data_IF_631149060591
#
_entry.id   IF_631149060591
#
_cell.length_a   1.000
_cell.length_b   1.000
_cell.length_c   1.000
_cell.angle_alpha   90.00
_cell.angle_beta   90.00
_cell.angle_gamma   90.00
#
_symmetry.space_group_name_H-M   'P 1'
#
loop_
_entity.id
_entity.type
_entity.pdbx_description
1 polymer ?
#
# COMPACT_ATOMS: atom_id res chain seq x y z
N UNK A 1 -17.79 11.93 2.81
CA UNK A 1 -17.78 10.75 3.55
C UNK A 1 -16.05 10.38 3.47
N UNK A 2 -15.40 10.19 4.97
CA UNK A 2 -13.81 9.75 4.77
C UNK A 2 -14.37 8.38 4.65
N UNK A 3 -13.39 7.86 3.84
CA UNK A 3 -13.20 6.46 3.51
C UNK A 3 -11.38 5.84 3.92
N UNK A 4 -11.55 4.75 4.77
CA UNK A 4 -10.24 4.98 5.08
C UNK A 4 -9.40 3.89 4.35
N UNK A 5 -9.98 3.53 3.51
CA UNK A 5 -9.08 2.30 2.43
C UNK A 5 -9.56 3.09 0.67
N UNK A 6 -9.08 2.94 -0.32
CA UNK A 6 -9.94 3.46 -1.55
C UNK A 6 -11.19 2.59 -1.81
N UNK A 7 -12.19 2.65 -2.64
CA UNK A 7 -12.96 2.05 -2.68
C UNK A 7 -12.64 0.37 -3.49
N UNK A 8 -11.68 0.59 -4.28
CA UNK A 8 -11.25 -0.54 -5.03
C UNK A 8 -10.31 -1.94 -4.16
N UNK A 9 -10.03 -1.61 -2.96
CA UNK A 9 -9.45 -1.93 -2.04
C UNK A 9 -10.27 -2.45 -0.81
N UNK A 10 -9.75 -3.73 -0.33
CA UNK A 10 -9.96 -4.56 0.73
C UNK A 10 -9.43 -5.20 1.74
N UNK A 11 -9.55 -5.23 3.39
CA UNK A 11 -8.19 -5.76 4.13
C UNK A 11 -9.10 -7.50 4.25
N UNK A 12 -8.56 -8.17 4.49
CA UNK A 12 -9.05 -9.57 4.75
C UNK A 12 -7.68 -10.28 5.18
N UNK A 13 -8.23 -11.69 5.58
CA UNK A 13 -6.56 -12.42 6.40
C UNK A 13 -5.66 -12.71 5.12
N UNK A 14 -4.34 -12.15 5.22
CA UNK A 14 -3.33 -12.79 3.91
C UNK A 14 -2.66 -13.94 4.59
N UNK A 15 -2.36 -14.83 3.36
CA UNK A 15 -1.80 -16.35 3.82
C UNK A 15 -0.30 -15.53 3.90
N UNK A 16 0.08 -14.90 3.74
CA UNK A 16 1.45 -14.52 4.00
C UNK A 16 1.70 -13.72 5.11
N UNK A 17 1.16 -13.07 5.96
CA UNK A 17 1.43 -13.04 7.44
C UNK A 17 0.18 -11.79 7.89
N UNK A 18 -0.10 -12.17 8.68
CA UNK A 18 -1.40 -11.38 9.76
C UNK A 18 -3.11 -10.91 8.33
N UNK A 19 -3.16 -9.78 8.53
CA UNK A 19 -4.19 -8.95 7.17
C UNK A 19 -3.37 -8.48 6.29
N UNK A 20 -4.17 -8.17 5.18
CA UNK A 20 -3.63 -7.59 4.08
C UNK A 20 -4.23 -6.95 2.99
N UNK A 21 -3.81 -6.38 2.26
CA UNK A 21 -4.80 -5.27 1.31
C UNK A 21 -4.90 -6.10 0.09
N UNK A 22 -6.41 -6.17 -0.55
CA UNK A 22 -6.29 -6.71 -1.66
C UNK A 22 -7.55 -6.34 -2.63
N UNK A 23 -7.29 -6.49 -3.98
CA UNK A 23 -8.27 -5.85 -4.58
C UNK A 23 -9.78 -6.46 -4.69
N UNK A 24 -10.14 -5.54 -4.32
CA UNK A 24 -12.35 -5.88 -4.95
C UNK A 24 -12.39 -6.17 -6.74
N UNK A 25 -11.41 -5.67 -7.29
CA UNK A 25 -11.56 -5.46 -8.98
C UNK A 25 -10.42 -5.37 -9.48
N UNK A 26 -10.08 -5.43 -11.03
CA UNK A 26 -8.92 -5.27 -11.70
C UNK A 26 -8.38 -4.28 -11.45
N UNK A 27 -7.17 -3.69 -11.24
CA UNK A 27 -6.46 -2.34 -11.19
C UNK A 27 -5.43 -2.31 -12.49
N UNK A 28 -5.49 -1.57 -13.16
CA UNK A 28 -4.38 -1.51 -14.16
C UNK A 28 -3.09 -1.16 -13.70
N UNK A 29 -2.10 -1.11 -14.16
CA UNK A 29 -0.82 -0.71 -14.20
C UNK A 29 -0.75 0.74 -13.66
N UNK A 30 0.63 1.24 -12.84
CA UNK A 30 0.82 2.14 -13.16
C UNK A 30 -0.65 3.57 -12.20
N UNK A 31 -1.75 2.90 -11.80
CA UNK A 31 -2.45 3.48 -11.19
C UNK A 31 -2.55 3.87 -10.01
N UNK A 32 -2.88 5.23 -9.60
CA UNK A 32 -2.57 5.88 -8.11
C UNK A 32 -3.65 5.08 -7.16
N UNK A 33 -2.93 4.72 -6.42
CA UNK A 33 -3.75 3.96 -4.71
C UNK A 33 -4.12 4.90 -3.83
N UNK A 34 -3.24 5.37 -3.37
CA UNK A 34 -3.38 6.63 -2.61
C UNK A 34 -2.31 7.02 -1.75
N UNK A 35 -2.65 7.71 -0.19
CA UNK A 35 -1.35 7.85 0.45
C UNK A 35 -1.04 6.56 1.86
N UNK A 36 0.37 6.29 1.87
CA UNK A 36 0.55 4.68 2.58
C UNK A 36 1.16 5.95 3.86
N UNK A 37 1.99 6.82 4.17
CA UNK A 37 2.13 7.80 5.34
C UNK A 37 2.07 8.81 4.83
N UNK A 38 2.52 9.42 6.21
CA UNK A 38 2.43 11.31 6.84
C UNK A 38 3.54 11.04 7.03
N UNK A 39 4.63 11.50 7.35
CA UNK A 39 5.40 11.92 8.04
C UNK A 39 5.25 13.49 9.41
N UNK A 40 5.05 13.87 9.88
CA UNK A 40 4.28 15.23 10.96
C UNK A 40 6.04 14.84 11.93
N UNK A 41 6.26 16.24 12.35
CA UNK A 41 7.28 16.36 13.50
C UNK A 41 8.21 15.13 13.60
N UNK A 42 8.73 15.14 12.19
CA UNK A 42 9.77 13.45 11.88
C UNK A 42 9.11 12.29 12.92
N UNK A 43 7.56 11.93 13.03
CA UNK A 43 7.42 11.31 13.30
C UNK A 43 6.24 10.47 12.16
N UNK A 44 6.99 9.01 11.70
CA UNK A 44 5.85 8.86 10.73
C UNK A 44 4.63 8.01 10.58
N UNK A 45 3.43 8.28 10.49
CA UNK A 45 2.57 8.21 10.57
C UNK A 45 1.83 7.10 9.27
N UNK A 46 0.83 5.91 9.52
CA UNK A 46 0.37 5.17 8.41
C UNK A 46 -0.67 5.58 8.33
N UNK A 47 -1.61 5.34 7.12
CA UNK A 47 -2.85 5.53 7.04
C UNK A 47 -3.43 3.60 7.02
N UNK A 48 -4.22 3.43 7.14
CA UNK A 48 -4.92 1.85 6.69
C UNK A 48 -4.16 1.29 5.56
N UNK A 49 -3.89 2.15 5.00
CA UNK A 49 -3.47 1.40 3.36
C UNK A 49 -1.83 1.24 3.71
N UNK A 50 -1.12 2.23 4.13
CA UNK A 50 0.23 1.98 4.78
C UNK A 50 0.68 1.01 5.62
N UNK A 51 -0.73 1.05 6.34
CA UNK A 51 -0.92 0.16 7.80
C UNK A 51 -1.17 -1.77 7.72
N UNK A 52 -1.79 -2.08 6.67
CA UNK A 52 -2.33 -3.85 6.60
C UNK A 52 -1.63 -3.92 5.08
N UNK A 53 -0.90 -3.33 4.60
CA UNK A 53 -0.27 -3.20 2.96
C UNK A 53 0.79 -4.10 4.04
N UNK A 54 1.21 -5.70 3.36
CA UNK A 54 2.26 -6.70 3.73
C UNK A 54 3.70 -6.15 2.66
N UNK A 55 4.77 -6.86 2.79
CA UNK A 55 6.33 -6.59 2.33
C UNK A 55 5.96 -8.11 1.68
N UNK A 56 6.94 -7.03 0.11
CA UNK A 56 7.34 -8.34 -0.47
C UNK A 56 8.91 -8.18 -1.31
N UNK A 57 9.39 -8.60 -1.91
CA UNK A 57 10.68 -8.17 -2.46
C UNK A 57 10.36 -8.25 -3.72
N UNK A 58 9.66 -9.17 -4.43
CA UNK A 58 9.02 -8.77 -5.69
C UNK A 58 7.24 -8.25 -5.67
N UNK A 59 7.27 -6.59 -5.32
CA UNK A 59 5.92 -5.84 -4.75
C UNK A 59 5.48 -5.71 -6.62
N UNK A 60 4.23 -5.31 -5.78
CA UNK A 60 3.36 -5.06 -7.29
C UNK A 60 3.20 -3.68 -6.87
N UNK A 61 3.41 -2.99 -6.01
CA UNK A 61 3.18 -1.50 -5.82
C UNK A 61 3.99 -0.99 -5.45
N UNK A 62 4.59 0.61 -5.85
CA UNK A 62 5.57 1.85 -5.40
C UNK A 62 5.40 2.65 -4.28
N UNK A 63 6.10 3.38 -3.94
CA UNK A 63 5.48 4.27 -2.62
C UNK A 63 6.85 5.75 -3.29
N UNK A 64 6.29 6.64 -3.22
CA UNK A 64 7.45 7.50 -3.58
C UNK A 64 7.17 8.45 -2.35
N UNK A 65 8.52 9.67 -1.57
CA UNK A 65 7.47 10.59 -1.15
C UNK A 65 7.65 12.38 -1.33
N UNK A 66 6.51 13.14 -1.63
CA UNK A 66 6.53 14.36 -1.79
C UNK A 66 5.96 15.37 -0.50
N UNK A 67 7.05 16.32 -0.25
CA UNK A 67 6.56 16.89 0.96
C UNK A 67 6.15 16.25 2.44
N UNK A 68 6.92 15.38 2.79
CA UNK A 68 6.56 14.43 3.71
C UNK A 68 5.55 13.59 3.47
N UNK A 69 5.08 13.75 2.65
CA UNK A 69 3.86 12.58 1.84
C UNK A 69 4.05 11.27 1.64
N UNK A 70 3.90 10.27 1.57
CA UNK A 70 4.68 8.49 1.10
C UNK A 70 2.61 8.29 0.48
N UNK A 71 2.97 8.45 -1.57
CA UNK A 71 1.75 8.18 -2.27
C UNK A 71 2.41 6.40 -2.79
N UNK A 72 1.04 5.82 -3.14
CA UNK A 72 1.47 4.65 -3.64
C UNK A 72 0.65 4.61 -5.15
N UNK A 73 1.40 4.11 -5.79
CA UNK A 73 0.92 3.52 -7.01
C UNK A 73 1.02 1.77 -7.37
N UNK A 74 0.43 1.75 -8.25
CA UNK A 74 0.60 0.18 -8.98
C UNK A 74 1.94 0.48 -10.13
N UNK A 75 2.88 -0.86 -9.88
CA UNK A 75 3.34 -0.98 -10.96
C UNK A 75 3.21 -2.20 -12.10
N UNK A 76 2.47 -3.12 -11.58
CA UNK A 76 1.78 -3.47 -13.13
C UNK A 76 0.25 -3.98 -12.39
N UNK A 77 -0.19 -4.51 -13.50
CA UNK A 77 -2.03 -4.70 -13.65
C UNK A 77 -2.16 -5.54 -12.11
N UNK A 78 -3.13 -5.57 -11.64
CA UNK A 78 -3.26 -6.20 -10.39
C UNK A 78 -4.76 -6.52 -10.28
N UNK A 79 -4.90 -8.41 -10.46
CA UNK A 79 -6.56 -8.58 -10.75
C UNK A 79 -7.23 -8.59 -9.47
N UNK A 80 -8.59 -9.23 -9.45
CA UNK A 80 -9.41 -8.79 -8.27
C UNK A 80 -9.06 -10.17 -7.68
N UNK A 81 -9.24 -10.11 -6.56
CA UNK A 81 -8.63 -10.72 -5.69
C UNK A 81 -6.84 -10.99 -5.30
N UNK A 82 -6.36 -10.68 -5.79
CA UNK A 82 -5.04 -10.28 -5.56
C UNK A 82 -4.42 -9.51 -4.77
N UNK A 83 -3.49 -10.15 -3.70
CA UNK A 83 -3.09 -9.17 -2.67
C UNK A 83 -1.76 -7.94 -3.34
N UNK A 84 -2.24 -7.03 -2.60
CA UNK A 84 -1.09 -6.08 -3.11
C UNK A 84 -0.04 -5.92 -2.08
N UNK A 85 1.10 -5.95 -2.66
CA UNK A 85 2.66 -5.42 -1.92
C UNK A 85 3.43 -4.49 -2.04
N UNK A 86 3.53 -4.18 -1.11
CA UNK A 86 4.88 -3.18 -1.25
C UNK A 86 6.61 -3.38 -0.90
N UNK A 87 7.27 -2.92 -1.09
CA UNK A 87 8.75 -3.37 -0.62
C UNK A 87 9.06 -2.10 0.41
N UNK A 88 9.28 -2.56 2.22
CA UNK A 88 9.61 -1.81 2.65
C UNK A 88 10.62 -1.13 2.72
N UNK A 89 11.02 0.23 2.78
CA UNK A 89 12.55 0.75 2.68
C UNK A 89 12.33 1.66 3.30
N UNK A 90 11.80 1.60 4.47
CA UNK A 90 11.69 2.88 5.65
C UNK A 90 13.25 2.05 6.63
N UNK A 91 12.68 0.58 6.73
CA UNK A 91 13.73 0.51 7.59
C UNK A 91 15.20 -0.11 6.92
N UNK A 92 15.90 0.18 6.73
CA UNK A 92 16.86 -0.18 5.79
C UNK A 92 18.10 -1.10 6.81
N UNK A 93 17.86 -2.02 6.37
CA UNK A 93 19.06 -3.16 7.01
C UNK A 93 20.26 -2.76 5.91
N UNK A 94 21.20 -2.58 6.63
CA UNK A 94 22.39 -1.35 5.83
C UNK A 94 23.14 -2.92 6.17
#
# INVERSE_FOLDING_TARGET
MYQALPKELYVKDSPIAGQGIFAKEDIGAMMYIGVSHIIIDDIIWRSPLGGFINHSDEPNCIKWCVDNIYHMKTIREIKKGEELFLKYTFYKVS
#
